data_IF_778380120458
#
_entry.id   IF_778380120458
#
_cell.length_a   1.000
_cell.length_b   1.000
_cell.length_c   1.000
_cell.angle_alpha   90.00
_cell.angle_beta   90.00
_cell.angle_gamma   90.00
#
_symmetry.space_group_name_H-M   'P 1'
#
loop_
_entity.id
_entity.type
_entity.pdbx_description
1 polymer ?
#
# COMPACT_ATOMS: atom_id res chain seq x y z
N UNK A 1 11.37 -1.03 11.30
CA UNK A 1 9.56 -1.70 11.56
C UNK A 1 9.96 -2.95 10.77
N UNK A 2 9.26 -3.56 10.89
CA UNK A 2 9.60 -5.23 9.83
C UNK A 2 7.85 -5.05 9.49
N UNK A 3 7.99 -4.56 8.02
CA UNK A 3 6.67 -5.61 7.35
C UNK A 3 6.75 -6.73 6.80
N UNK A 4 5.16 -7.14 7.44
CA UNK A 4 5.26 -8.41 6.54
C UNK A 4 5.11 -8.33 5.31
N UNK A 5 5.59 -9.54 4.64
CA UNK A 5 5.78 -9.73 3.24
C UNK A 5 4.25 -9.29 2.45
N UNK A 6 3.05 -9.38 2.94
CA UNK A 6 2.22 -8.67 2.41
C UNK A 6 1.92 -7.28 2.30
N UNK A 7 2.24 -6.54 3.68
CA UNK A 7 2.18 -5.18 3.51
C UNK A 7 3.20 -4.87 2.81
N UNK A 8 4.34 -5.38 2.71
CA UNK A 8 5.59 -4.86 1.82
C UNK A 8 5.40 -4.60 0.31
N UNK A 9 4.27 -6.00 0.04
CA UNK A 9 3.90 -6.00 -1.29
C UNK A 9 2.47 -4.70 -1.41
N UNK A 10 1.67 -4.50 -0.44
CA UNK A 10 1.12 -3.65 -0.79
C UNK A 10 1.08 -2.21 -0.75
N UNK A 11 2.70 -2.06 -0.37
CA UNK A 11 3.73 -0.80 -0.25
C UNK A 11 4.15 -0.46 -1.37
N UNK A 12 4.96 -1.56 -1.82
CA UNK A 12 5.77 -1.82 -3.53
C UNK A 12 4.29 -1.27 -4.41
N UNK A 13 3.41 -1.50 -4.87
CA UNK A 13 2.09 -1.14 -5.70
C UNK A 13 1.81 -0.02 -5.60
N UNK A 14 1.56 0.30 -4.46
CA UNK A 14 0.91 1.81 -4.06
C UNK A 14 1.73 3.14 -4.84
N UNK A 15 0.82 3.87 -5.29
CA UNK A 15 1.09 4.96 -5.63
C UNK A 15 0.90 6.43 -4.79
N UNK A 16 1.42 7.32 -5.44
CA UNK A 16 1.26 8.51 -4.85
C UNK A 16 -0.57 9.52 -5.15
N UNK A 17 -1.17 8.57 -6.55
CA UNK A 17 -2.10 8.72 -6.90
C UNK A 17 -3.39 8.02 -5.97
N UNK A 18 -4.51 8.49 -5.79
CA UNK A 18 -5.38 7.66 -4.76
C UNK A 18 -5.98 6.44 -6.34
N UNK A 19 -5.73 5.33 -5.54
CA UNK A 19 -6.42 4.11 -5.83
C UNK A 19 -7.20 3.54 -4.92
N UNK A 20 -8.51 2.40 -5.66
CA UNK A 20 -9.40 1.86 -4.36
C UNK A 20 -8.02 0.76 -4.35
N UNK A 21 -8.79 -0.30 -3.04
CA UNK A 21 -8.02 -1.70 -3.26
C UNK A 21 -8.23 -2.68 -4.02
N UNK A 22 -9.13 -2.81 -4.90
CA UNK A 22 -9.14 -3.50 -6.22
C UNK A 22 -8.55 -3.52 -7.07
N UNK A 23 -7.98 -1.65 -7.35
CA UNK A 23 -6.71 -1.74 -8.33
C UNK A 23 -5.49 -2.21 -7.83
N UNK A 24 -5.07 -1.73 -6.52
CA UNK A 24 -4.36 -1.84 -5.69
C UNK A 24 -4.28 -3.58 -5.84
N UNK A 25 -4.98 -4.26 -5.65
CA UNK A 25 -5.23 -6.17 -5.43
C UNK A 25 -4.98 -6.16 -6.99
N UNK A 26 -5.20 -5.95 -8.16
CA UNK A 26 -5.03 -6.44 -9.41
C UNK A 26 -3.37 -6.00 -10.01
N UNK A 27 -3.12 -5.06 -9.22
CA UNK A 27 -1.39 -5.40 -9.33
C UNK A 27 -0.68 -6.07 -8.36
N UNK A 28 -1.08 -6.78 -7.97
CA UNK A 28 -0.19 -7.79 -6.79
C UNK A 28 -1.08 -9.17 -7.45
N UNK A 29 0.34 -9.85 -7.91
CA UNK A 29 0.81 -10.97 -8.71
C UNK A 29 -0.64 -12.29 -7.62
N UNK A 30 0.21 -12.09 -6.54
CA UNK A 30 -0.38 -13.16 -5.34
C UNK A 30 -2.09 -13.07 -4.82
N UNK A 31 -2.46 -11.83 -4.88
CA UNK A 31 -3.51 -11.12 -4.20
C UNK A 31 -5.21 -11.91 -4.79
N UNK A 32 -5.00 -12.17 -6.53
CA UNK A 32 -5.81 -12.86 -7.61
C UNK A 32 -7.28 -12.09 -7.51
N UNK A 33 -7.21 -10.36 -7.10
CA UNK A 33 -8.65 -9.97 -6.85
C UNK A 33 -9.15 -9.73 -5.33
N UNK A 34 -8.69 -10.38 -4.33
CA UNK A 34 -9.31 -10.46 -3.02
C UNK A 34 -8.62 -9.47 -2.95
N UNK A 35 -9.64 -8.56 -1.88
CA UNK A 35 -9.21 -7.11 -1.39
C UNK A 35 -8.95 -7.32 -0.31
N UNK A 36 -9.75 -8.38 0.60
CA UNK A 36 -9.43 -8.42 2.05
C UNK A 36 -7.97 -8.16 2.20
N UNK A 37 -7.08 -9.17 2.41
CA UNK A 37 -5.52 -8.79 2.46
C UNK A 37 -4.83 -7.48 2.16
N UNK A 38 -5.28 -6.57 0.96
CA UNK A 38 -4.86 -5.13 0.95
C UNK A 38 -5.91 -4.95 1.80
N UNK A 39 -7.07 -4.72 2.01
CA UNK A 39 -7.69 -3.59 3.04
C UNK A 39 -6.92 -3.58 4.57
N UNK A 40 -6.50 -5.17 4.87
CA UNK A 40 -5.94 -5.13 6.25
C UNK A 40 -4.51 -4.43 5.93
N UNK A 41 -3.68 -4.63 4.85
CA UNK A 41 -2.46 -4.06 4.69
C UNK A 41 -2.22 -2.42 4.60
N UNK A 42 -3.32 -2.06 4.29
CA UNK A 42 -4.15 -0.47 4.19
C UNK A 42 -4.15 -0.07 5.52
N UNK A 43 -5.23 -0.27 6.25
CA UNK A 43 -5.37 0.02 7.66
C UNK A 43 -4.20 -0.12 8.69
N UNK A 44 -3.09 -1.25 8.50
CA UNK A 44 -2.32 -0.96 9.41
C UNK A 44 -0.55 0.02 8.33
N UNK A 45 -0.33 0.37 7.62
CA UNK A 45 -0.13 1.19 7.03
C UNK A 45 -0.18 2.70 6.87
N UNK A 46 -1.65 3.18 7.27
CA UNK A 46 -2.27 4.02 7.66
C UNK A 46 -1.75 4.23 9.08
N UNK A 47 -1.63 3.50 9.80
CA UNK A 47 -1.53 3.56 11.25
C UNK A 47 -0.19 3.91 11.75
N UNK A 48 0.67 3.62 10.67
CA UNK A 48 2.04 4.17 10.46
C UNK A 48 2.72 5.10 9.82
N UNK A 49 1.47 6.08 9.30
CA UNK A 49 1.51 7.31 8.60
C UNK A 49 2.33 6.77 7.07
N UNK A 50 2.39 5.63 6.68
CA UNK A 50 3.05 5.48 4.92
C UNK A 50 1.95 5.32 4.08
N UNK A 51 0.58 5.31 4.41
CA UNK A 51 -0.59 5.65 3.54
C UNK A 51 -1.72 6.21 4.30
N UNK A 52 -2.29 6.94 3.57
CA UNK A 52 -3.52 8.36 3.85
C UNK A 52 -4.61 7.18 2.88
N UNK A 53 -5.95 7.40 3.84
CA UNK A 53 -7.42 7.62 3.12
C UNK A 53 -7.52 8.36 2.32
N UNK A 54 -8.38 8.91 1.49
CA UNK A 54 -9.25 9.83 0.89
C UNK A 54 -9.76 10.52 1.76
N UNK A 55 -10.06 11.90 2.27
CA UNK A 55 -10.94 12.17 2.67
C UNK A 55 -12.14 13.07 2.18
N UNK A 56 -12.36 13.13 0.81
CA UNK A 56 -12.88 13.28 0.33
C UNK A 56 -14.10 12.28 -0.18
N UNK A 57 -13.37 10.72 -1.09
CA UNK A 57 -13.75 9.97 -1.86
C UNK A 57 -13.53 8.43 -1.00
N UNK A 58 -14.14 7.74 -0.06
CA UNK A 58 -14.44 6.87 0.56
C UNK A 58 -13.87 5.69 -0.15
N UNK A 59 -12.70 4.61 0.36
CA UNK A 59 -12.28 3.61 -0.20
C UNK A 59 -10.89 4.06 -1.56
N UNK A 60 -10.75 5.35 -1.14
CA UNK A 60 -9.34 5.32 -1.98
C UNK A 60 -8.27 5.81 -1.10
N UNK A 61 -6.85 5.16 -1.64
CA UNK A 61 -5.76 5.33 -0.60
C UNK A 61 -4.90 5.83 -1.19
N UNK A 62 -3.55 6.28 -0.75
CA UNK A 62 -2.56 6.90 -1.39
C UNK A 62 -1.28 6.59 -0.81
N UNK A 63 0.18 6.30 -1.28
CA UNK A 63 1.19 6.76 -0.57
C UNK A 63 1.40 8.51 -0.04
N UNK A 64 1.77 8.35 1.51
CA UNK A 64 2.29 9.65 2.07
C UNK A 64 3.55 9.96 1.46
N UNK A 65 4.54 11.24 1.60
CA UNK A 65 5.82 11.40 1.38
C UNK A 65 6.86 10.01 2.37
N UNK A 66 6.43 10.03 3.46
CA UNK A 66 6.99 8.91 4.67
C UNK A 66 7.09 7.06 3.64
N UNK A 67 5.88 7.17 3.13
CA UNK A 67 5.32 6.13 2.75
C UNK A 67 6.46 5.74 1.50
N UNK A 68 6.37 6.59 0.53
CA UNK A 68 7.29 7.00 -0.48
C UNK A 68 8.89 6.61 -0.53
N UNK A 69 9.40 7.48 0.79
CA UNK A 69 10.86 7.21 1.18
C UNK A 69 11.42 5.54 1.69
N UNK A 70 10.42 5.17 2.28
CA UNK A 70 10.19 4.00 2.66
C UNK A 70 9.95 3.15 1.75
N UNK A 71 9.21 3.43 0.63
CA UNK A 71 8.99 2.00 -0.70
C UNK A 71 10.17 2.29 -1.45
N UNK A 72 10.88 3.41 -1.65
CA UNK A 72 11.97 3.58 -2.65
C UNK A 72 13.48 2.90 -1.76
N UNK A 73 13.58 3.48 0.04
CA UNK A 73 14.95 2.21 0.52
C UNK A 73 14.48 0.54 0.28
N UNK A 74 12.91 0.17 0.35
CA UNK A 74 13.01 -1.47 -0.18
C UNK A 74 12.79 -1.69 -1.36
N UNK A 75 13.12 -0.63 -2.13
CA UNK A 75 13.30 -1.21 -3.70
C UNK A 75 14.60 -1.73 -3.66
N UNK A 76 15.51 -0.84 -3.29
CA UNK A 76 16.58 -0.32 -3.08
C UNK A 76 17.67 -1.58 -2.74
N UNK A 77 17.06 -2.29 -1.41
CA UNK A 77 17.59 -3.52 -0.80
C UNK A 77 17.33 -4.59 -1.49
N UNK A 78 16.19 -4.67 -2.51
CA UNK A 78 15.79 -5.66 -3.02
C UNK A 78 16.67 -5.63 -4.46
N UNK A 79 18.09 -4.92 -4.77
CA UNK A 79 18.43 -4.99 -5.89
C UNK A 79 19.77 -5.94 -5.54
#
# INVERSE_FOLDING_TARGET
MNLTPTRQSVLLVLTTEWQTPKQIADQLPEAGGNTSPVNESLKDLMREGLVQANPIVFGMYRLTPNGMEIKVMKLDKNQ
#
